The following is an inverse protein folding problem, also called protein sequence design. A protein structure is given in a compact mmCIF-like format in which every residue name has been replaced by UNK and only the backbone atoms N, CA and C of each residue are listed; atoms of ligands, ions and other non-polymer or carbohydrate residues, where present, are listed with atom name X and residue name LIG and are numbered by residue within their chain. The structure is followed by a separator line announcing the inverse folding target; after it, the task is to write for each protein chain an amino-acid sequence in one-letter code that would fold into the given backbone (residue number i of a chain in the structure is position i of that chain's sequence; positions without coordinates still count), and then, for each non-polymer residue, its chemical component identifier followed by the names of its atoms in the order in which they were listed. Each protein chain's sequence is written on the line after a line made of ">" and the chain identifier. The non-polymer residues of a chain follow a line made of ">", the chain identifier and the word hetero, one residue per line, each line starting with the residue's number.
data_IF_282468549057
#
_entry.id   IF_282468549057
#
_cell.length_a   1.000
_cell.length_b   1.000
_cell.length_c   1.000
_cell.angle_alpha   90.00
_cell.angle_beta   90.00
_cell.angle_gamma   90.00
#
_symmetry.space_group_name_H-M   'P 1'
#
loop_
_entity.id
_entity.type
_entity.pdbx_description
1 polymer ?
#
# COMPACT_ATOMS: atom_id res chain seq x y z
N UNK A 1 7.95 0.20 1.91
CA UNK A 1 6.81 -0.15 1.39
C UNK A 1 6.03 -1.17 2.51
N UNK A 2 7.01 -2.02 3.21
CA UNK A 2 6.29 -2.86 4.39
C UNK A 2 5.78 -2.10 5.56
N UNK A 3 6.32 -1.11 5.78
CA UNK A 3 5.06 0.11 6.72
C UNK A 3 3.82 0.16 6.19
N UNK A 4 3.94 0.17 5.10
CA UNK A 4 2.39 0.74 4.37
C UNK A 4 1.66 -0.63 4.15
N UNK A 5 2.18 -1.51 3.94
CA UNK A 5 1.31 -3.03 4.15
C UNK A 5 0.79 -3.02 5.35
N UNK A 6 1.81 -3.33 6.45
CA UNK A 6 1.77 -3.04 7.87
C UNK A 6 0.80 -2.20 8.07
N UNK A 7 0.36 -1.20 7.99
CA UNK A 7 -0.51 -0.33 7.81
C UNK A 7 -2.14 -0.29 7.29
N UNK A 8 -1.95 -0.91 6.12
CA UNK A 8 -3.64 -1.47 5.26
C UNK A 8 -3.56 -2.48 6.38
N UNK A 9 -2.93 -3.73 6.59
CA UNK A 9 -3.17 -4.76 7.56
C UNK A 9 -3.57 -4.41 8.78
N UNK A 10 -3.25 -3.71 9.62
CA UNK A 10 -4.18 -3.28 10.99
C UNK A 10 -5.48 -2.36 10.45
N UNK A 11 -5.13 -1.85 9.30
CA UNK A 11 -7.14 -1.43 8.88
C UNK A 11 -8.17 -2.24 8.67
N UNK A 12 -7.46 -3.54 7.86
CA UNK A 12 -8.24 -4.73 7.73
C UNK A 12 -8.33 -5.23 9.02
N UNK A 13 -7.82 -5.58 9.66
CA UNK A 13 -8.41 -6.01 11.05
C UNK A 13 -9.60 -5.16 12.20
N UNK A 14 -9.08 -3.94 12.11
CA UNK A 14 -9.75 -2.88 12.47
C UNK A 14 -11.23 -2.98 12.28
N UNK A 15 -11.39 -2.93 10.36
CA UNK A 15 -12.72 -2.42 9.56
C UNK A 15 -13.34 -3.70 9.44
N UNK A 16 -12.98 -4.62 8.57
CA UNK A 16 -13.19 -6.18 8.04
C UNK A 16 -12.92 -6.01 6.86
N UNK A 17 -12.43 -4.57 6.53
CA UNK A 17 -11.91 -4.07 4.77
C UNK A 17 -10.81 -3.60 4.48
N UNK A 18 -10.13 -3.98 3.62
CA UNK A 18 -9.24 -3.34 2.80
C UNK A 18 -9.39 -1.50 2.65
N UNK A 19 -8.65 -0.79 2.57
CA UNK A 19 -9.16 0.46 2.42
C UNK A 19 -9.78 0.98 0.68
N UNK A 20 -10.35 1.70 0.50
CA UNK A 20 -10.95 1.78 -0.93
C UNK A 20 -9.63 2.73 -1.19
N UNK A 21 -9.47 3.85 -0.46
CA UNK A 21 -8.31 4.66 -0.96
C UNK A 21 -7.16 4.97 0.43
N UNK A 22 -5.99 5.07 0.04
CA UNK A 22 -5.08 5.44 1.13
C UNK A 22 -4.86 6.70 1.58
N UNK A 23 -5.58 7.76 0.39
CA UNK A 23 -5.52 9.23 1.28
C UNK A 23 -6.67 8.84 2.51
N UNK A 24 -8.25 8.17 2.06
CA UNK A 24 -9.19 8.22 3.01
C UNK A 24 -8.84 7.42 4.18
N UNK A 25 -7.98 6.20 4.25
CA UNK A 25 -7.88 5.76 5.05
C UNK A 25 -6.63 6.15 6.03
N UNK A 26 -5.80 7.13 5.73
CA UNK A 26 -4.88 8.00 6.10
C UNK A 26 -4.69 9.11 5.83
N UNK A 27 -5.59 9.79 6.63
CA UNK A 27 -5.77 11.08 6.04
C UNK A 27 -3.96 11.95 6.42
N UNK A 28 -3.34 12.57 5.59
CA UNK A 28 -2.50 13.78 5.70
C UNK A 28 -3.11 14.66 7.02
N UNK A 29 -1.97 14.74 7.59
CA UNK A 29 -2.29 15.36 8.82
C UNK A 29 -0.96 15.80 9.60
N UNK A 30 -0.81 16.90 10.46
CA UNK A 30 0.73 17.34 11.37
C UNK A 30 1.25 15.93 12.10
N UNK A 31 0.16 15.11 12.79
CA UNK A 31 0.52 14.29 13.42
C UNK A 31 0.85 12.47 12.72
N UNK A 32 0.38 13.04 11.75
CA UNK A 32 0.38 11.25 10.44
C UNK A 32 1.50 11.72 9.74
N UNK A 33 2.42 10.54 9.96
CA UNK A 33 3.76 10.11 9.13
C UNK A 33 2.90 9.35 7.73
N UNK A 34 1.92 9.98 7.37
CA UNK A 34 1.25 9.83 5.72
C UNK A 34 2.43 10.08 4.90
N UNK A 35 2.70 11.80 5.01
CA UNK A 35 3.51 11.99 3.61
C UNK A 35 4.95 10.88 3.64
N UNK A 36 5.20 10.32 4.54
CA UNK A 36 6.65 9.52 4.43
C UNK A 36 6.31 8.17 4.11
N UNK A 37 5.02 7.80 4.57
CA UNK A 37 4.68 6.19 4.04
C UNK A 37 4.28 6.18 2.49
N UNK A 38 3.92 7.10 2.32
CA UNK A 38 3.08 7.18 0.82
C UNK A 38 4.31 7.60 0.00
N UNK A 39 5.59 7.49 0.00
CA UNK A 39 6.84 7.53 -1.09
C UNK A 39 7.06 6.16 -1.20
N UNK A 40 7.88 5.57 -1.97
CA UNK A 40 8.95 4.63 -1.77
C UNK A 40 9.97 5.03 -1.62
N UNK A 41 11.17 4.26 -1.79
CA UNK A 41 13.02 4.39 -1.34
C UNK A 41 13.47 5.52 -2.55
N UNK A 42 12.68 6.06 -3.33
CA UNK A 42 13.28 6.71 -4.15
C UNK A 42 12.75 8.24 -4.32
N UNK A 43 11.28 7.70 -3.52
CA UNK A 43 10.61 9.10 -3.27
C UNK A 43 9.71 9.45 -4.31
N UNK A 44 9.48 8.36 -4.89
CA UNK A 44 8.03 7.98 -5.90
C UNK A 44 6.69 7.46 -5.09
N UNK A 45 5.57 8.47 -5.09
CA UNK A 45 4.25 7.55 -4.52
C UNK A 45 4.24 6.55 -4.89
N UNK A 46 3.65 5.27 -4.12
CA UNK A 46 2.96 4.12 -4.26
C UNK A 46 1.66 4.36 -4.85
N UNK A 47 1.63 3.43 -5.94
CA UNK A 47 0.48 2.81 -6.71
C UNK A 47 -0.16 2.18 -5.92
N UNK A 48 -1.79 2.51 -5.00
CA UNK A 48 -2.47 0.94 -4.55
C UNK A 48 -3.93 1.54 -5.50
N UNK A 49 -4.36 -0.14 -5.62
CA UNK A 49 -5.33 -0.81 -6.22
C UNK A 49 -5.73 -1.64 -5.03
N UNK A 50 -7.91 -1.18 -4.99
CA UNK A 50 -7.99 -2.06 -4.33
C UNK A 50 -8.42 -3.08 -5.37
N UNK A 51 -8.90 -4.74 -4.92
CA UNK A 51 -8.83 -5.63 -6.08
C UNK A 51 -9.88 -6.91 -4.99
N UNK A 52 -11.24 -6.27 -5.03
CA UNK A 52 -12.19 -7.02 -4.14
C UNK A 52 -11.72 -6.94 -2.49
N UNK A 53 -11.79 -7.89 -2.11
CA UNK A 53 -11.14 -8.37 -0.25
C UNK A 53 -9.72 -8.15 -0.30
N UNK A 54 -8.94 -7.56 -1.56
CA UNK A 54 -7.60 -7.75 -1.61
C UNK A 54 -7.08 -6.43 -2.18
N UNK A 55 -5.77 -6.59 -2.10
CA UNK A 55 -4.89 -5.01 -2.54
C UNK A 55 -3.69 -5.16 -3.59
N UNK A 56 -3.24 -4.61 -4.25
CA UNK A 56 -2.20 -4.51 -4.93
C UNK A 56 -1.55 -2.88 -4.79
N UNK A 57 0.06 -2.80 -4.05
CA UNK A 57 0.48 -1.47 -3.97
C UNK A 57 1.92 -1.91 -4.97
N UNK A 58 1.99 -0.64 -5.40
CA UNK A 58 3.23 -0.64 -6.39
C UNK A 58 3.79 0.35 -6.23
N UNK A 59 5.55 0.11 -6.29
CA UNK A 59 6.33 1.18 -6.28
C UNK A 59 7.03 1.25 -7.87
N UNK A 60 7.44 2.54 -8.38
CA UNK A 60 7.69 3.06 -9.82
C UNK A 60 9.00 2.38 -9.66
N UNK A 61 9.82 2.21 -8.27
CA UNK A 61 10.83 2.10 -8.82
C UNK A 61 12.07 3.13 -8.84
N UNK A 62 12.93 2.42 -8.97
CA UNK A 62 14.51 3.36 -9.15
C UNK A 62 14.14 4.73 -10.63
N UNK A 63 13.43 4.61 -11.60
CA UNK A 63 13.13 5.31 -12.80
C UNK A 63 12.03 6.34 -12.69
N UNK A 64 11.38 5.77 -11.71
CA UNK A 64 9.79 6.60 -11.28
C UNK A 64 8.98 6.42 -12.38
N UNK A 65 9.19 5.29 -12.95
CA UNK A 65 8.06 5.14 -14.21
C UNK A 65 6.96 4.13 -13.91
N UNK A 66 5.97 3.94 -13.85
CA UNK A 66 4.99 2.50 -13.70
C UNK A 66 5.37 1.90 -15.23
N UNK A 67 5.26 0.65 -15.03
CA UNK A 67 5.25 -0.21 -16.48
C UNK A 67 6.73 -0.97 -16.72
N UNK A 68 7.62 -0.28 -15.79
CA UNK A 68 8.97 -0.83 -16.20
C UNK A 68 9.17 -1.76 -15.35
N UNK A 69 10.64 -2.72 -15.80
CA UNK A 69 10.84 -3.97 -15.01
C UNK A 69 11.26 -3.52 -13.39
N UNK A 70 11.58 -2.51 -13.23
CA UNK A 70 12.07 -2.05 -11.60
C UNK A 70 11.29 -1.55 -11.11
N UNK A 71 9.56 -1.59 -11.51
CA UNK A 71 8.66 -2.19 -10.79
C UNK A 71 8.61 -2.97 -9.70
N UNK A 72 8.33 -2.48 -8.63
CA UNK A 72 8.48 -3.16 -7.12
C UNK A 72 6.47 -3.03 -7.14
N UNK A 73 6.09 -4.73 -7.11
CA UNK A 73 4.53 -5.18 -7.15
C UNK A 73 4.53 -5.89 -5.40
N UNK A 74 3.55 -5.52 -4.52
CA UNK A 74 3.28 -6.37 -3.79
C UNK A 74 2.04 -6.20 -3.47
N UNK A 75 1.16 -7.81 -3.80
CA UNK A 75 -0.31 -7.97 -3.45
C UNK A 75 -0.47 -8.82 -2.03
N UNK A 76 -1.67 -8.32 -1.30
CA UNK A 76 -2.00 -9.11 -0.54
C UNK A 76 -2.53 -10.65 -1.30
N UNK A 77 -1.26 -11.41 -1.38
CA UNK A 77 -2.13 -13.02 -1.37
C UNK A 77 -2.45 -13.52 0.16
N UNK A 78 -3.74 -13.79 0.17
CA UNK A 78 -4.23 -14.44 1.26
C UNK A 78 -3.68 -15.50 1.54
N UNK A 79 -2.89 -15.68 2.34
CA UNK A 79 -2.13 -17.09 2.72
C UNK A 79 -2.97 -18.04 3.40
N UNK A 80 -3.00 -19.24 2.54
CA UNK A 80 -3.95 -20.20 2.83
C UNK A 80 -4.52 -20.50 4.08
N UNK A 81 -6.11 -21.01 4.27
CA UNK A 81 -6.41 -21.06 5.43
C UNK A 81 -5.93 -21.57 6.79
N UNK A 82 -5.59 -21.12 7.87
CA UNK A 82 -4.79 -22.23 8.73
C UNK A 82 -5.80 -23.87 8.67
N UNK A 83 -4.72 -24.41 8.34
CA UNK A 83 -5.69 -26.06 8.87
C UNK A 83 -5.57 -26.52 9.78
#
# INVERSE_FOLDING_TARGET
>A
METLRWLITLYLEERGAVPERLDDAFPPGPETRWTTYSHDAWGNHYRYARVGTDYELRSAGADGRFGTPDDIVATRLKGTPRA
#
